data_IF_633184969366
#
_entry.id   IF_633184969366
#
_cell.length_a   1.000
_cell.length_b   1.000
_cell.length_c   1.000
_cell.angle_alpha   90.00
_cell.angle_beta   90.00
_cell.angle_gamma   90.00
#
_symmetry.space_group_name_H-M   'P 1'
#
loop_
_entity.id
_entity.type
_entity.pdbx_description
1 polymer ?
#
# COMPACT_ATOMS: atom_id res chain seq x y z
N UNK A 1 3.42 17.52 39.70
CA UNK A 1 4.00 16.64 38.49
C UNK A 1 3.53 16.14 37.63
N UNK A 2 2.73 16.64 36.53
CA UNK A 2 1.96 16.60 35.19
C UNK A 2 2.50 15.35 34.15
N UNK A 3 2.49 14.22 34.74
CA UNK A 3 2.79 13.23 33.75
C UNK A 3 1.75 12.62 32.93
N UNK A 4 1.22 12.99 32.05
CA UNK A 4 0.52 12.64 30.95
C UNK A 4 0.82 11.22 31.09
N UNK A 5 -0.09 10.24 31.64
CA UNK A 5 0.07 8.74 31.75
C UNK A 5 -0.45 8.57 30.20
N UNK A 6 0.77 7.78 29.26
CA UNK A 6 -0.30 7.62 28.57
C UNK A 6 -0.46 5.81 28.22
N UNK A 7 -1.91 5.40 27.98
CA UNK A 7 -2.53 4.27 28.09
C UNK A 7 -2.56 3.98 26.72
N UNK A 8 -1.86 2.52 26.20
CA UNK A 8 -2.33 1.78 24.94
C UNK A 8 -3.46 0.90 24.90
N UNK A 9 -4.13 1.30 23.80
CA UNK A 9 -4.72 0.32 22.99
C UNK A 9 -4.54 -1.08 23.20
N UNK A 10 -5.17 -1.17 24.44
CA UNK A 10 -5.09 -2.87 24.80
C UNK A 10 -7.07 -3.65 23.91
N UNK A 11 -7.31 -2.79 23.32
CA UNK A 11 -8.70 -3.52 22.76
C UNK A 11 -8.54 -3.72 22.02
N UNK A 12 -7.84 -2.80 20.57
CA UNK A 12 -7.20 -2.50 19.52
C UNK A 12 -7.99 -1.75 18.78
N UNK A 13 -8.82 -0.91 19.59
CA UNK A 13 -9.76 0.01 19.03
C UNK A 13 -9.23 1.05 17.88
N UNK A 14 -8.01 1.35 18.17
CA UNK A 14 -7.68 2.93 17.55
C UNK A 14 -6.26 2.50 16.67
N UNK A 15 -5.38 1.43 17.14
CA UNK A 15 -4.65 1.07 16.26
C UNK A 15 -4.86 0.34 14.64
N UNK A 16 -5.60 -0.04 14.85
CA UNK A 16 -6.08 -0.61 13.18
C UNK A 16 -5.93 0.78 12.23
N UNK A 17 -7.02 1.73 12.53
CA UNK A 17 -7.16 3.16 11.73
C UNK A 17 -5.73 3.83 11.49
N UNK A 18 -4.95 3.69 12.66
CA UNK A 18 -3.67 4.76 12.64
C UNK A 18 -2.53 3.57 11.52
N UNK A 19 -2.70 2.52 11.75
CA UNK A 19 -1.80 0.94 10.68
C UNK A 19 -2.63 1.42 8.76
N UNK A 20 -3.74 1.56 9.00
CA UNK A 20 -4.70 1.72 8.01
C UNK A 20 -3.62 2.83 7.27
N UNK A 21 -4.20 3.84 7.85
CA UNK A 21 -3.60 5.68 7.08
C UNK A 21 -2.25 5.41 7.08
N UNK A 22 -1.35 5.06 7.74
CA UNK A 22 0.17 5.32 7.52
C UNK A 22 0.51 4.14 6.36
N UNK A 23 -0.21 2.77 5.97
CA UNK A 23 0.22 1.96 5.29
C UNK A 23 -0.66 2.42 4.02
N UNK A 24 -1.63 2.87 3.68
CA UNK A 24 -2.31 3.52 2.42
C UNK A 24 -1.45 5.01 2.12
N UNK A 25 -0.76 5.61 2.92
CA UNK A 25 0.04 6.77 2.48
C UNK A 25 1.24 6.27 2.05
N UNK A 26 1.47 5.29 2.28
CA UNK A 26 3.12 4.67 1.81
C UNK A 26 2.75 3.72 0.23
N UNK A 27 1.21 2.98 0.55
CA UNK A 27 0.80 2.23 -0.54
C UNK A 27 0.28 2.48 -1.75
N UNK A 28 -0.59 3.57 -1.82
CA UNK A 28 -1.22 3.89 -2.39
C UNK A 28 0.00 5.07 -3.33
N UNK A 29 0.58 6.01 -3.33
CA UNK A 29 1.31 6.47 -4.30
C UNK A 29 2.12 5.28 -4.81
N UNK A 30 2.92 4.32 -4.17
CA UNK A 30 3.69 3.46 -4.60
C UNK A 30 3.69 2.76 -5.57
N UNK A 31 1.87 2.41 -5.33
CA UNK A 31 1.29 1.79 -6.30
C UNK A 31 0.75 2.84 -7.67
N UNK A 32 0.58 3.73 -7.47
CA UNK A 32 0.55 4.77 -8.70
C UNK A 32 2.23 4.96 -9.57
N UNK A 33 3.08 4.95 -8.97
CA UNK A 33 4.41 4.74 -9.39
C UNK A 33 4.76 3.92 -10.34
N UNK A 34 3.71 2.23 -10.06
CA UNK A 34 4.56 1.11 -10.37
C UNK A 34 3.35 1.30 -11.21
N UNK A 35 1.78 1.42 -11.52
CA UNK A 35 1.04 1.47 -12.92
C UNK A 35 1.56 2.53 -13.91
N UNK A 36 1.74 3.97 -13.40
CA UNK A 36 2.41 4.73 -14.36
C UNK A 36 3.44 3.95 -15.43
N UNK A 37 3.32 4.65 -16.77
CA UNK A 37 4.05 3.64 -17.77
C UNK A 37 5.14 4.99 -18.07
N UNK A 38 6.76 3.92 -18.15
CA UNK A 38 7.48 5.00 -18.31
C UNK A 38 8.04 5.62 -19.50
N UNK A 39 7.95 6.79 -18.78
CA UNK A 39 8.12 7.83 -19.95
C UNK A 39 9.67 8.03 -20.91
N UNK A 40 10.66 7.04 -20.80
CA UNK A 40 12.12 7.08 -20.88
C UNK A 40 11.88 7.23 -22.16
N UNK A 41 13.26 7.83 -23.05
CA UNK A 41 13.43 8.00 -24.11
C UNK A 41 13.42 6.76 -25.00
N UNK A 42 13.86 5.83 -24.23
CA UNK A 42 14.11 4.47 -25.02
C UNK A 42 12.80 3.55 -25.34
N UNK A 43 11.88 3.60 -24.64
CA UNK A 43 10.46 3.33 -25.29
C UNK A 43 9.68 4.57 -26.06
N UNK A 44 9.70 5.63 -25.93
CA UNK A 44 9.09 7.31 -26.70
C UNK A 44 10.00 7.60 -27.95
N UNK A 45 11.39 7.00 -28.29
CA UNK A 45 11.97 7.57 -29.04
C UNK A 45 11.64 6.87 -30.31
N UNK A 46 11.59 6.89 -32.16
CA UNK A 46 11.84 5.97 -33.05
C UNK A 46 13.21 5.44 -32.78
N UNK A 47 13.11 3.86 -33.16
CA UNK A 47 14.26 2.93 -33.20
C UNK A 47 14.90 2.85 -34.38
N UNK A 48 15.93 3.55 -35.13
CA UNK A 48 16.83 3.18 -36.12
C UNK A 48 16.34 1.55 -36.40
N UNK A 49 15.89 1.68 -37.66
CA UNK A 49 15.40 0.41 -38.41
C UNK A 49 16.73 -0.31 -38.90
N UNK A 50 17.80 -1.18 -38.35
CA UNK A 50 18.43 -1.42 -38.91
C UNK A 50 18.40 -3.30 -38.91
N UNK A 51 18.92 -4.05 -40.01
CA UNK A 51 19.03 -5.65 -40.32
C UNK A 51 20.16 -6.15 -39.86
N UNK A 52 21.17 -5.14 -39.25
CA UNK A 52 22.24 -5.58 -38.69
C UNK A 52 21.66 -6.53 -37.80
N UNK A 53 22.37 -7.87 -36.91
CA UNK A 53 22.86 -8.49 -35.96
C UNK A 53 24.09 -8.70 -35.35
N UNK A 54 24.39 -7.94 -34.36
CA UNK A 54 25.76 -8.17 -33.65
C UNK A 54 25.92 -9.67 -33.25
N UNK A 55 26.97 -10.21 -33.74
CA UNK A 55 27.62 -11.51 -32.52
C UNK A 55 26.88 -11.79 -31.27
N UNK A 56 26.16 -12.71 -31.17
CA UNK A 56 26.11 -13.05 -29.61
C UNK A 56 24.63 -11.89 -28.99
N UNK A 57 23.89 -11.71 -30.17
CA UNK A 57 22.73 -10.55 -29.81
C UNK A 57 21.73 -11.15 -28.35
N UNK A 58 21.42 -12.21 -28.71
CA UNK A 58 20.99 -13.45 -27.82
C UNK A 58 21.03 -12.99 -26.08
N UNK A 59 22.45 -12.95 -26.23
CA UNK A 59 23.30 -12.86 -24.77
C UNK A 59 22.94 -11.15 -24.14
N UNK A 60 23.20 -10.48 -25.16
CA UNK A 60 22.83 -8.69 -25.11
C UNK A 60 21.38 -8.46 -25.07
N UNK A 61 20.34 -9.13 -25.51
CA UNK A 61 19.42 -8.80 -25.55
C UNK A 61 18.28 -9.49 -23.98
N UNK A 62 18.91 -10.83 -23.45
CA UNK A 62 18.47 -11.29 -22.59
C UNK A 62 19.54 -10.18 -21.11
N UNK A 63 20.72 -9.86 -21.16
CA UNK A 63 20.89 -8.82 -20.69
C UNK A 63 20.46 -7.37 -20.39
N UNK A 64 19.86 -6.94 -21.76
CA UNK A 64 18.80 -5.71 -21.69
C UNK A 64 17.49 -6.21 -20.64
N UNK A 65 17.02 -7.03 -21.24
CA UNK A 65 15.77 -7.45 -20.60
C UNK A 65 16.06 -7.40 -18.80
N UNK A 66 17.09 -8.19 -18.75
CA UNK A 66 17.40 -8.08 -16.79
C UNK A 66 17.27 -6.95 -16.53
N UNK A 67 17.87 -6.12 -17.00
CA UNK A 67 18.64 -4.19 -16.48
C UNK A 67 17.13 -3.40 -16.58
N UNK A 68 16.21 -4.48 -17.81
CA UNK A 68 14.73 -3.33 -17.67
C UNK A 68 13.93 -3.72 -16.38
N UNK A 69 14.10 -5.11 -16.29
CA UNK A 69 13.15 -5.62 -14.69
C UNK A 69 14.06 -5.10 -13.53
N UNK A 70 14.43 -4.23 -13.85
CA UNK A 70 15.62 -3.69 -12.42
C UNK A 70 15.15 -3.63 -11.36
N UNK A 71 15.95 -4.57 -10.53
CA UNK A 71 15.23 -5.20 -9.19
C UNK A 71 14.46 -4.27 -7.84
N UNK A 72 14.60 -3.25 -8.40
CA UNK A 72 13.61 -2.06 -7.32
C UNK A 72 12.34 -1.85 -8.02
N UNK A 73 11.55 -2.35 -9.09
CA UNK A 73 10.62 -2.64 -9.47
C UNK A 73 9.66 -4.43 -8.89
N UNK A 74 10.66 -5.32 -8.83
CA UNK A 74 10.13 -6.43 -7.86
C UNK A 74 9.99 -5.86 -6.48
N UNK A 75 10.82 -5.31 -5.62
CA UNK A 75 10.24 -4.95 -4.70
C UNK A 75 9.65 -3.91 -4.24
N UNK A 76 9.24 -3.27 -4.95
CA UNK A 76 7.73 -2.18 -5.14
C UNK A 76 6.96 -3.19 -4.96
N UNK A 77 6.71 -4.21 -6.14
CA UNK A 77 5.69 -4.62 -6.52
C UNK A 77 5.23 -5.83 -5.27
N UNK A 78 6.21 -6.03 -4.47
CA UNK A 78 6.32 -7.41 -2.78
C UNK A 78 5.55 -5.62 -2.17
N UNK A 79 6.59 -4.59 -1.74
CA UNK A 79 6.23 -4.00 -0.81
C UNK A 79 4.36 -3.42 -0.96
N UNK A 80 4.29 -3.40 -2.44
CA UNK A 80 2.75 -3.13 -2.20
C UNK A 80 1.89 -3.85 -2.14
N UNK A 81 1.87 -5.12 -2.50
CA UNK A 81 1.00 -6.67 -1.84
C UNK A 81 1.02 -6.54 -1.06
N UNK A 82 2.29 -6.42 -0.23
CA UNK A 82 2.09 -6.69 1.68
C UNK A 82 1.47 -5.52 2.34
N UNK A 83 1.32 -4.54 1.32
CA UNK A 83 0.92 -3.50 2.04
C UNK A 83 -0.47 -3.41 2.04
N UNK A 84 -0.91 -3.89 0.81
CA UNK A 84 -2.44 -4.70 0.65
C UNK A 84 -3.28 -5.76 1.54
N UNK A 85 -2.06 -6.61 1.98
CA UNK A 85 -2.89 -7.54 2.75
C UNK A 85 -2.75 -6.78 4.44
N UNK A 86 -1.69 -5.97 4.77
CA UNK A 86 -1.80 -5.64 6.06
C UNK A 86 -3.11 -4.63 6.16
N UNK A 87 -3.62 -3.52 5.13
CA UNK A 87 -4.18 -2.85 4.92
C UNK A 87 -5.85 -3.62 5.19
N UNK A 88 -6.02 -4.88 4.17
CA UNK A 88 -7.03 -5.71 4.02
C UNK A 88 -7.11 -6.65 5.52
N UNK A 89 -6.12 -6.63 6.05
CA UNK A 89 -6.29 -7.26 7.90
C UNK A 89 -6.77 -5.79 8.87
N UNK A 90 -6.20 -4.77 8.75
CA UNK A 90 -6.30 -4.20 9.52
C UNK A 90 -7.92 -3.90 9.33
N UNK A 91 -8.56 -3.78 8.26
CA UNK A 91 -10.27 -3.20 7.69
C UNK A 91 -10.68 -4.85 8.23
N UNK A 92 -10.62 -5.83 8.10
CA UNK A 92 -10.89 -7.14 9.16
C UNK A 92 -10.77 -6.61 10.38
N UNK A 93 -10.39 -6.71 10.66
CA UNK A 93 -10.06 -6.21 12.64
C UNK A 93 -10.93 -5.25 13.01
N UNK A 94 -11.15 -3.87 12.03
CA UNK A 94 -11.73 -2.65 12.37
C UNK A 94 -13.41 -3.71 12.09
N UNK A 95 -13.74 -4.60 11.34
CA UNK A 95 -14.98 -4.92 11.74
C UNK A 95 -15.41 -5.78 12.36
N UNK A 96 -14.59 -6.64 12.69
CA UNK A 96 -14.82 -7.84 14.18
C UNK A 96 -14.55 -7.01 15.32
N UNK A 97 -13.62 -6.11 15.78
CA UNK A 97 -13.68 -5.60 16.93
C UNK A 97 -15.06 -4.20 16.70
N UNK A 98 -15.39 -3.80 16.06
CA UNK A 98 -16.49 -2.67 15.92
C UNK A 98 -17.75 -3.54 16.91
N UNK A 99 -18.10 -4.96 16.35
CA UNK A 99 -18.68 -5.88 16.95
C UNK A 99 -19.10 -6.27 18.55
N UNK A 100 -17.40 -6.11 19.06
CA UNK A 100 -17.63 -6.08 20.60
C UNK A 100 -17.28 -4.65 21.41
N UNK A 101 -17.09 -4.11 20.55
CA UNK A 101 -16.75 -2.37 21.45
C UNK A 101 -18.84 -2.33 22.10
N UNK A 102 -18.54 -2.05 23.54
CA UNK A 102 -20.01 -2.13 24.12
C UNK A 102 -21.01 -0.57 23.92
N UNK A 103 -22.04 -0.79 23.30
CA UNK A 103 -22.89 0.27 22.83
C UNK A 103 -23.24 1.10 23.92
N UNK A 104 -22.55 2.58 23.92
CA UNK A 104 -22.44 3.38 25.12
C UNK A 104 -23.92 3.97 25.02
N UNK A 105 -24.72 3.24 25.97
CA UNK A 105 -26.01 3.68 25.89
C UNK A 105 -26.30 5.12 26.56
N UNK A 106 -27.24 5.74 25.70
CA UNK A 106 -28.27 7.35 25.86
C UNK A 106 -29.20 6.96 26.57
N UNK A 107 -29.03 7.84 28.10
CA UNK A 107 -29.83 7.42 28.86
C UNK A 107 -31.15 8.54 28.82
N UNK A 108 -31.22 9.04 27.76
CA UNK A 108 -32.40 10.23 27.31
C UNK A 108 -33.01 9.24 25.74
N UNK A 109 -32.26 8.16 25.75
CA UNK A 109 -33.39 6.90 24.82
C UNK A 109 -34.55 6.54 25.39
N UNK A 110 -34.62 6.32 26.79
CA UNK A 110 -35.99 5.66 27.56
C UNK A 110 -36.65 7.01 27.86
N UNK A 111 -36.46 8.02 27.59
CA UNK A 111 -37.13 9.03 27.52
C UNK A 111 -37.86 9.53 26.70
N UNK A 112 -37.97 9.21 25.64
CA UNK A 112 -38.18 9.61 24.12
C UNK A 112 -37.43 11.23 23.83
N UNK A 113 -36.56 11.49 24.41
CA UNK A 113 -36.26 13.07 23.98
C UNK A 113 -34.98 12.63 23.09
N UNK A 114 -35.33 12.93 21.69
CA UNK A 114 -33.99 13.47 20.95
C UNK A 114 -33.45 14.54 21.30
N UNK A 115 -32.36 14.66 21.44
CA UNK A 115 -31.10 16.18 21.54
C UNK A 115 -31.58 17.24 20.27
#
# INVERSE_FOLDING_TARGET
MSSTDYNYDEQGQFFPFFILTLTSLVTLPLTYTLLKPSKDLENTAPRIKSDFRPQHGDIIQKQKQKLLRKERRLKRIFTVIGGYVVMAWMVYLIIVTARSTPKIWDPYEILGISR
#
